data_IF_792021230939
#
_entry.id   IF_792021230939
#
_cell.length_a   1.000
_cell.length_b   1.000
_cell.length_c   1.000
_cell.angle_alpha   90.00
_cell.angle_beta   90.00
_cell.angle_gamma   90.00
#
_symmetry.space_group_name_H-M   'P 1'
#
loop_
_entity.id
_entity.type
_entity.pdbx_description
1 polymer ?
#
# COMPACT_ATOMS: atom_id res chain seq x y z
N UNK A 1 -5.22 -21.70 -42.65
CA UNK A 1 -4.22 -21.14 -43.35
C UNK A 1 -4.48 -19.77 -43.76
N UNK A 2 -5.66 -19.26 -44.77
CA UNK A 2 -5.90 -18.12 -45.00
C UNK A 2 -7.00 -17.69 -43.88
N UNK A 3 -7.69 -17.84 -43.56
CA UNK A 3 -8.70 -17.02 -42.53
C UNK A 3 -7.85 -16.52 -41.29
N UNK A 4 -6.73 -16.81 -41.10
CA UNK A 4 -5.99 -15.88 -40.07
C UNK A 4 -4.92 -14.79 -40.44
N UNK A 5 -4.76 -14.57 -41.62
CA UNK A 5 -4.20 -13.56 -42.12
C UNK A 5 -5.41 -12.10 -42.24
N UNK A 6 -6.46 -12.90 -42.54
CA UNK A 6 -7.70 -11.56 -42.64
C UNK A 6 -7.88 -10.68 -41.37
N UNK A 7 -8.09 -11.74 -40.14
CA UNK A 7 -7.94 -11.45 -38.95
C UNK A 7 -7.28 -10.47 -38.27
N UNK A 8 -5.79 -10.56 -38.93
CA UNK A 8 -4.83 -10.14 -38.56
C UNK A 8 -4.30 -9.03 -39.13
N UNK A 9 -4.91 -8.82 -40.27
CA UNK A 9 -4.61 -7.75 -40.70
C UNK A 9 -5.94 -6.45 -41.24
N UNK A 10 -6.81 -6.69 -42.17
CA UNK A 10 -8.00 -5.53 -42.12
C UNK A 10 -8.56 -5.47 -40.85
N UNK A 11 -9.04 -6.28 -40.37
CA UNK A 11 -9.95 -6.58 -39.00
C UNK A 11 -9.16 -5.96 -38.12
N UNK A 12 -8.01 -5.99 -37.75
CA UNK A 12 -7.17 -5.68 -36.66
C UNK A 12 -6.96 -4.38 -36.48
N UNK A 13 -6.59 -3.49 -37.90
CA UNK A 13 -6.76 -2.42 -37.96
C UNK A 13 -7.81 -1.50 -37.86
N UNK A 14 -9.26 -2.05 -38.73
CA UNK A 14 -10.32 -1.63 -38.58
C UNK A 14 -10.84 -1.53 -37.22
N UNK A 15 -10.46 -2.80 -36.08
CA UNK A 15 -10.57 -2.64 -34.52
C UNK A 15 -10.10 -1.99 -34.02
N UNK A 16 -8.86 -1.20 -34.48
CA UNK A 16 -8.41 -0.20 -33.79
C UNK A 16 -8.52 0.79 -33.60
N UNK A 17 -9.49 1.24 -34.72
CA UNK A 17 -10.05 2.22 -34.99
C UNK A 17 -11.57 2.88 -33.90
N UNK A 18 -12.39 1.34 -33.25
CA UNK A 18 -12.56 1.57 -32.18
C UNK A 18 -12.01 1.87 -30.64
N UNK A 19 -11.26 2.99 -30.48
CA UNK A 19 -10.54 3.04 -28.83
C UNK A 19 -11.58 2.60 -27.85
N UNK A 20 -12.82 2.47 -27.88
CA UNK A 20 -13.83 2.57 -26.92
C UNK A 20 -13.72 0.59 -26.08
N UNK A 21 -12.55 -0.43 -26.78
CA UNK A 21 -12.89 -1.44 -26.51
C UNK A 21 -11.02 -1.76 -25.74
N UNK A 22 -10.50 -0.75 -25.78
CA UNK A 22 -8.88 -1.05 -25.76
C UNK A 22 -8.50 -0.89 -24.10
N UNK A 23 -8.02 -1.68 -23.39
CA UNK A 23 -7.47 -1.53 -22.25
C UNK A 23 -6.80 -0.29 -21.84
N UNK A 24 -6.83 1.08 -20.86
CA UNK A 24 -5.59 1.84 -20.98
C UNK A 24 -4.07 1.03 -20.69
N UNK A 25 -2.96 1.96 -21.24
CA UNK A 25 -1.55 1.28 -21.28
C UNK A 25 -1.23 1.08 -19.42
N UNK A 26 -0.45 0.50 -19.46
CA UNK A 26 0.00 -0.07 -17.59
C UNK A 26 0.61 1.52 -17.21
N UNK A 27 1.49 2.08 -18.30
CA UNK A 27 2.32 3.35 -17.75
C UNK A 27 1.46 4.51 -17.23
N UNK A 28 0.41 4.74 -17.71
CA UNK A 28 -0.68 5.35 -17.36
C UNK A 28 -1.25 4.85 -16.02
N UNK A 29 -2.30 3.91 -15.34
CA UNK A 29 -1.98 3.40 -14.33
C UNK A 29 -0.98 3.63 -13.68
N UNK A 30 0.31 3.67 -14.02
CA UNK A 30 1.82 3.67 -12.98
C UNK A 30 1.47 5.59 -12.81
N UNK A 31 1.26 6.40 -13.63
CA UNK A 31 1.45 7.29 -13.43
C UNK A 31 0.27 8.04 -12.61
N UNK A 32 -0.81 7.90 -12.57
CA UNK A 32 -2.00 7.48 -11.50
C UNK A 32 -1.91 7.47 -10.35
N UNK A 33 -1.40 6.42 -10.33
CA UNK A 33 -0.92 5.48 -8.64
C UNK A 33 0.28 6.46 -8.20
N UNK A 34 0.92 6.88 -9.19
CA UNK A 34 2.58 7.40 -8.40
C UNK A 34 1.71 9.29 -7.84
N UNK A 35 0.73 9.47 -8.84
CA UNK A 35 -0.08 10.83 -8.25
C UNK A 35 -0.96 10.44 -6.49
N UNK A 36 -1.30 9.62 -6.81
CA UNK A 36 -2.03 9.49 -5.38
C UNK A 36 -1.49 9.14 -4.22
N UNK A 37 -0.29 8.36 -4.92
CA UNK A 37 0.74 7.89 -3.34
C UNK A 37 2.01 8.73 -3.20
N UNK A 38 1.33 10.22 -3.64
CA UNK A 38 2.66 11.07 -2.91
C UNK A 38 1.09 12.25 -2.72
N UNK A 39 2.44 13.37 -1.88
CA UNK A 39 1.49 14.22 -1.27
C UNK A 39 1.63 15.45 -1.98
N UNK A 40 0.82 15.34 -2.88
CA UNK A 40 0.41 16.10 -4.08
C UNK A 40 -1.47 16.98 -4.23
N UNK A 41 -1.26 17.95 -4.69
CA UNK A 41 -2.70 18.19 -4.66
C UNK A 41 -3.68 17.68 -5.28
N UNK A 42 -3.57 16.50 -6.63
CA UNK A 42 -4.39 15.74 -6.77
C UNK A 42 -5.04 14.87 -5.71
N UNK A 43 -4.30 14.37 -5.21
CA UNK A 43 -4.51 13.49 -3.62
C UNK A 43 -5.64 14.23 -2.94
N UNK A 44 -5.49 15.58 -2.39
CA UNK A 44 -6.34 16.21 -1.91
C UNK A 44 -7.58 16.66 -2.61
N UNK A 45 -7.69 16.40 -3.96
CA UNK A 45 -9.10 17.10 -4.86
C UNK A 45 -9.48 15.29 -4.68
N UNK A 46 -8.74 14.71 -4.66
CA UNK A 46 -9.74 13.30 -4.50
C UNK A 46 -10.52 12.58 -3.25
N UNK A 47 -9.92 13.42 -2.06
CA UNK A 47 -10.29 12.84 -0.83
C UNK A 47 -10.87 14.60 -0.01
N UNK A 48 -11.56 15.18 -1.48
CA UNK A 48 -12.29 16.17 -0.92
C UNK A 48 -13.65 16.06 -0.31
N UNK A 49 -13.75 16.93 0.56
CA UNK A 49 -15.04 16.17 1.43
C UNK A 49 -15.02 14.86 2.25
N UNK A 50 -13.77 14.54 2.33
CA UNK A 50 -13.43 12.84 3.28
C UNK A 50 -13.09 14.02 4.42
N UNK A 51 -13.59 13.67 5.71
CA UNK A 51 -13.16 13.78 6.96
C UNK A 51 -11.85 13.51 7.09
N UNK A 52 -10.66 14.08 7.13
CA UNK A 52 -9.39 13.10 8.02
C UNK A 52 -9.08 13.70 9.32
N UNK A 53 -9.28 12.88 10.63
CA UNK A 53 -9.10 13.24 12.30
C UNK A 53 -7.87 13.77 12.22
N UNK A 54 -7.23 15.01 12.84
CA UNK A 54 -5.55 14.70 13.62
C UNK A 54 -5.85 13.51 14.02
N UNK A 55 -6.50 13.22 15.35
CA UNK A 55 -6.37 11.98 16.15
C UNK A 55 -5.76 10.82 15.54
N UNK A 56 -4.55 10.46 16.03
CA UNK A 56 -4.32 9.32 15.59
C UNK A 56 -5.00 7.77 16.45
N UNK A 57 -5.83 8.18 17.40
CA UNK A 57 -6.65 7.08 17.93
C UNK A 57 -7.32 6.52 16.87
N UNK A 58 -7.80 7.07 16.25
CA UNK A 58 -8.83 6.87 15.17
C UNK A 58 -8.41 5.75 13.80
N UNK A 59 -8.69 5.32 12.95
CA UNK A 59 -8.14 4.65 11.89
C UNK A 59 -7.78 5.37 10.69
N UNK A 60 -8.80 6.29 10.49
CA UNK A 60 -8.17 7.10 9.81
C UNK A 60 -7.16 7.86 9.93
N UNK A 61 -7.29 8.33 11.35
CA UNK A 61 -5.69 9.30 11.23
C UNK A 61 -4.50 8.49 11.64
N UNK A 62 -4.60 7.40 12.34
CA UNK A 62 -3.45 5.95 12.22
C UNK A 62 -2.75 5.94 10.80
N UNK A 63 -3.65 5.86 9.50
CA UNK A 63 -3.34 5.97 8.40
C UNK A 63 -2.45 6.97 7.83
N UNK A 64 -3.38 8.11 7.99
CA UNK A 64 -2.40 9.77 7.69
C UNK A 64 -1.14 9.77 8.38
N UNK A 65 -1.70 9.57 9.67
CA UNK A 65 0.14 10.07 10.68
C UNK A 65 1.11 8.94 9.84
N UNK A 66 0.60 7.97 9.43
CA UNK A 66 1.92 6.87 8.78
C UNK A 66 2.24 7.16 7.02
N UNK A 67 1.46 7.55 6.42
CA UNK A 67 1.32 8.05 4.98
C UNK A 67 2.37 9.51 5.38
N UNK A 68 2.60 10.05 5.80
CA UNK A 68 3.25 11.30 5.99
C UNK A 68 4.34 11.15 6.82
N UNK A 69 4.57 10.29 7.53
CA UNK A 69 6.12 9.92 8.39
C UNK A 69 6.62 9.45 7.55
N UNK A 70 6.39 7.89 6.33
CA UNK A 70 6.61 7.36 5.47
C UNK A 70 7.48 7.85 4.18
N UNK A 71 6.17 9.15 3.95
CA UNK A 71 6.86 9.86 2.97
C UNK A 71 7.82 10.85 3.30
N UNK A 72 8.10 11.48 4.31
CA UNK A 72 9.23 12.33 4.73
C UNK A 72 10.76 11.21 5.18
N UNK A 73 10.40 9.86 5.40
CA UNK A 73 11.11 9.12 5.75
C UNK A 73 11.85 8.43 3.88
N UNK A 74 11.14 8.43 2.55
CA UNK A 74 11.45 8.01 1.52
C UNK A 74 12.54 8.58 0.81
N UNK A 75 13.26 9.54 1.32
CA UNK A 75 14.55 9.97 1.12
C UNK A 75 15.70 9.15 1.40
N UNK A 76 15.35 8.74 2.75
CA UNK A 76 16.39 8.35 3.38
C UNK A 76 16.42 6.61 3.38
N UNK A 77 15.33 5.96 2.86
CA UNK A 77 15.04 4.88 2.39
C UNK A 77 15.78 4.78 1.27
N UNK A 78 15.97 5.72 -0.10
CA UNK A 78 16.69 5.92 -0.86
C UNK A 78 18.05 6.01 -0.58
N UNK A 79 18.38 6.34 0.09
CA UNK A 79 20.15 6.49 0.73
C UNK A 79 20.64 5.34 1.44
N UNK A 80 19.88 4.72 1.92
CA UNK A 80 19.82 3.75 2.60
C UNK A 80 20.11 2.23 1.46
N UNK A 81 19.34 2.44 0.23
CA UNK A 81 19.26 1.43 -0.74
C UNK A 81 20.16 1.85 -1.09
N UNK A 82 20.88 2.97 -1.71
CA UNK A 82 21.85 3.13 -2.01
C UNK A 82 23.09 2.79 -1.43
N UNK A 83 23.24 3.02 -0.14
CA UNK A 83 24.81 2.40 0.71
C UNK A 83 24.56 1.07 0.65
N UNK A 84 23.78 0.60 0.02
CA UNK A 84 23.84 -1.65 0.46
C UNK A 84 24.77 -1.93 -1.31
N UNK A 85 23.35 -1.28 -2.28
CA UNK A 85 24.20 -1.33 -3.61
C UNK A 85 25.40 -0.66 -3.84
N UNK A 86 26.15 -0.23 -3.03
CA UNK A 86 27.60 0.46 -2.94
C UNK A 86 28.18 0.29 -1.74
N UNK A 87 27.67 -1.43 -1.32
CA UNK A 87 28.59 -2.19 -0.42
C UNK A 87 29.09 -1.56 0.75
N UNK A 88 28.90 -0.26 1.00
CA UNK A 88 29.03 0.43 2.37
C UNK A 88 28.07 0.18 3.72
N UNK A 89 27.18 -0.40 3.35
CA UNK A 89 25.92 -1.48 4.50
C UNK A 89 26.02 -2.65 4.27
N UNK A 90 25.24 -3.05 4.74
CA UNK A 90 25.44 -4.95 4.89
C UNK A 90 23.55 -4.55 4.78
N UNK A 91 22.93 -5.65 3.65
CA UNK A 91 21.20 -5.63 3.65
C UNK A 91 20.76 -6.34 4.97
N UNK A 92 20.13 -5.35 5.26
CA UNK A 92 19.18 -5.54 6.71
C UNK A 92 17.77 -4.99 6.74
N UNK A 93 17.70 -5.19 7.88
CA UNK A 93 15.95 -4.90 8.35
C UNK A 93 16.55 -4.43 10.06
N UNK A 94 15.09 -3.48 10.03
CA UNK A 94 14.66 -3.14 11.86
C UNK A 94 15.66 -2.13 12.67
N UNK A 95 15.65 -2.21 13.91
CA UNK A 95 16.45 -1.41 14.49
C UNK A 95 17.21 -1.83 14.44
N UNK A 96 18.53 -2.70 14.50
CA UNK A 96 19.88 -2.74 14.91
C UNK A 96 20.60 -2.36 13.43
N UNK A 97 19.84 -2.76 12.63
CA UNK A 97 20.50 -2.03 11.21
C UNK A 97 20.52 -0.69 10.69
N UNK A 98 19.83 -0.44 11.50
CA UNK A 98 19.54 0.92 11.44
C UNK A 98 20.72 1.82 12.46
N UNK A 99 20.94 1.05 13.46
CA UNK A 99 22.24 1.20 14.29
C UNK A 99 23.31 1.52 13.82
N UNK A 100 23.63 0.34 13.02
CA UNK A 100 24.69 -0.26 12.00
C UNK A 100 24.63 1.13 11.02
N UNK A 101 23.65 1.60 10.12
CA UNK A 101 23.81 2.85 9.57
C UNK A 101 24.53 3.90 9.64
N UNK A 102 23.48 4.35 11.27
CA UNK A 102 24.29 4.85 11.66
C UNK A 102 25.76 5.08 12.30
N UNK A 103 26.59 4.37 13.16
CA UNK A 103 27.51 3.65 13.21
C UNK A 103 28.47 3.85 12.10
N UNK A 104 28.22 3.89 10.95
CA UNK A 104 29.08 3.36 9.62
C UNK A 104 28.73 5.01 8.79
N UNK A 105 27.99 6.12 9.71
CA UNK A 105 28.09 7.29 8.78
C UNK A 105 27.24 7.27 7.93
N UNK A 106 26.11 6.58 7.35
CA UNK A 106 25.29 6.54 6.51
C UNK A 106 24.28 7.57 6.88
N UNK A 107 23.77 7.67 7.79
CA UNK A 107 22.79 7.96 8.06
C UNK A 107 23.26 9.06 9.60
N UNK A 108 22.90 10.09 10.13
CA UNK A 108 22.64 10.91 11.52
C UNK A 108 21.94 9.85 12.41
N UNK A 109 21.63 10.14 14.00
CA UNK A 109 21.05 9.73 14.60
C UNK A 109 19.21 10.56 14.06
N UNK A 110 19.38 11.84 14.31
CA UNK A 110 18.02 12.50 13.82
C UNK A 110 17.04 11.46 12.58
N UNK A 111 17.84 11.40 11.80
CA UNK A 111 17.25 10.70 10.21
C UNK A 111 17.00 9.23 11.09
N UNK A 112 18.26 8.50 11.74
CA UNK A 112 17.27 7.05 12.22
C UNK A 112 16.38 7.21 13.39
N UNK A 113 16.37 8.56 13.96
CA UNK A 113 14.60 8.32 14.56
C UNK A 113 13.69 8.64 14.03
N UNK A 114 13.98 9.46 12.49
CA UNK A 114 12.28 9.69 11.70
C UNK A 114 12.27 8.26 11.22
N UNK A 115 13.41 7.38 10.53
CA UNK A 115 12.99 6.07 10.22
C UNK A 115 12.36 4.70 11.30
N UNK A 116 12.57 4.87 12.36
CA UNK A 116 12.38 3.87 13.73
C UNK A 116 10.83 4.85 13.62
N UNK A 117 10.39 5.60 13.61
CA UNK A 117 8.77 6.22 14.16
C UNK A 117 8.03 5.89 12.57
N UNK A 118 8.44 6.47 11.32
CA UNK A 118 7.81 5.78 10.27
C UNK A 118 7.58 4.30 10.43
N UNK A 119 8.73 3.35 10.68
CA UNK A 119 8.33 2.26 10.86
C UNK A 119 7.20 1.73 12.23
N UNK A 120 7.47 2.64 12.83
CA UNK A 120 6.37 2.32 14.25
C UNK A 120 4.85 2.14 13.21
N UNK A 121 4.75 3.83 13.26
CA UNK A 121 3.40 3.96 12.72
C UNK A 121 2.70 3.24 11.12
N UNK A 122 3.57 3.07 10.34
CA UNK A 122 3.01 1.66 9.48
C UNK A 122 3.09 0.89 9.88
N UNK A 123 4.35 0.38 10.87
CA UNK A 123 3.39 -1.03 11.97
C UNK A 123 1.87 -1.00 12.28
N UNK A 124 1.94 0.07 13.17
CA UNK A 124 0.26 0.43 13.48
C UNK A 124 -0.54 0.42 12.71
N UNK A 125 -0.69 1.04 12.06
CA UNK A 125 -1.50 0.85 10.44
C UNK A 125 -1.92 -0.30 9.98
N UNK A 126 -0.89 -1.18 9.86
CA UNK A 126 -0.84 -2.61 9.30
C UNK A 126 -1.65 -3.20 10.12
N UNK A 127 -1.88 -3.04 11.71
CA UNK A 127 -2.67 -4.08 12.98
C UNK A 127 -3.86 -4.30 12.41
N UNK A 128 -4.81 -5.13 12.42
CA UNK A 128 -5.99 -5.31 12.45
C UNK A 128 -6.14 -6.14 13.87
N UNK A 129 -7.38 -5.38 13.89
CA UNK A 129 -8.00 -5.66 15.72
C UNK A 129 -7.95 -7.59 15.60
N UNK A 130 -7.34 -8.55 16.31
CA UNK A 130 -7.32 -9.22 16.50
C UNK A 130 -8.75 -9.90 17.45
N UNK A 131 -9.92 -10.66 16.42
CA UNK A 131 -10.96 -10.86 17.23
C UNK A 131 -10.79 -12.03 17.68
N UNK A 132 -11.00 -12.66 19.16
CA UNK A 132 -11.13 -13.77 19.65
C UNK A 132 -12.68 -14.48 19.56
N UNK A 133 -12.35 -15.95 18.96
CA UNK A 133 -13.63 -16.59 18.41
C UNK A 133 -14.67 -16.61 19.60
N UNK A 134 -14.24 -16.74 21.59
CA UNK A 134 -15.24 -16.43 21.60
C UNK A 134 -16.05 -15.20 21.93
N UNK A 135 -15.67 -14.09 21.61
CA UNK A 135 -15.99 -12.92 21.65
C UNK A 135 -16.92 -12.46 20.17
N UNK A 136 -16.74 -13.73 18.91
CA UNK A 136 -17.34 -13.45 18.41
C UNK A 136 -18.51 -13.96 18.03
N UNK A 137 -18.37 -15.59 18.53
CA UNK A 137 -19.78 -16.41 19.03
C UNK A 137 -20.82 -15.56 20.28
N UNK A 138 -20.12 -14.73 20.89
CA UNK A 138 -20.87 -14.52 21.94
C UNK A 138 -22.23 -13.77 21.26
N UNK A 139 -21.96 -12.93 20.34
CA UNK A 139 -22.73 -12.17 19.76
C UNK A 139 -23.76 -12.97 18.51
N UNK A 140 -23.40 -13.76 18.38
CA UNK A 140 -24.64 -15.02 16.96
C UNK A 140 -25.43 -15.37 17.76
N UNK A 141 -26.82 -15.04 17.34
CA UNK A 141 -27.93 -15.66 18.15
C UNK A 141 -27.76 -17.30 17.48
N UNK A 142 -28.49 -17.62 18.49
CA UNK A 142 -28.35 -19.13 18.66
C UNK A 142 -28.47 -19.75 17.39
N UNK A 143 -27.91 -21.29 17.00
CA UNK A 143 -27.28 -21.35 15.65
C UNK A 143 -28.59 -22.41 15.49
N UNK A 144 -28.50 -21.77 14.16
CA UNK A 144 -29.57 -23.11 13.70
C UNK A 144 -29.81 -23.88 13.18
N UNK A 145 -29.78 -24.96 14.41
CA UNK A 145 -29.96 -26.48 14.77
C UNK A 145 -30.88 -27.46 13.82
N UNK A 146 -30.90 -27.80 12.54
CA UNK A 146 -31.67 -28.43 11.91
C UNK A 146 -32.48 -29.68 12.43
N UNK A 147 -33.75 -28.58 12.74
CA UNK A 147 -34.49 -29.89 13.51
C UNK A 147 -34.51 -31.47 12.12
N UNK A 148 -34.26 -32.74 12.31
CA UNK A 148 -34.46 -33.66 11.46
C UNK A 148 -35.74 -34.23 11.03
N UNK A 149 -36.61 -33.76 12.49
CA UNK A 149 -38.16 -34.52 12.62
C UNK A 149 -39.36 -33.71 11.69
N UNK A 150 -38.55 -32.16 11.46
CA UNK A 150 -39.90 -31.31 10.36
C UNK A 150 -39.78 -31.49 9.20
N UNK A 151 -38.77 -32.37 8.25
CA UNK A 151 -38.88 -33.61 7.31
C UNK A 151 -39.93 -34.83 7.08
N UNK A 152 -41.09 -33.67 7.52
CA UNK A 152 -42.31 -35.20 7.06
C UNK A 152 -43.18 -35.17 6.11
#
# INVERSE_FOLDING_TARGET
>A
PLLGWFFKGPIRWWSGLNTIGIAPKDSLGQAVVSSMLADTDQRDRFTSGIYVPEDTSTGMGRIEAAFHAVKKAEGLEKKLRKAVKAKKLAKGRGAEWLEMAATQGVISQEEKAQLLEAEKLRWDAIQVDDFNWDAYTATTAKPYVRDPSAAK
#
